data_IF_155408650526
#
_entry.id   IF_155408650526
#
_cell.length_a   1.000
_cell.length_b   1.000
_cell.length_c   1.000
_cell.angle_alpha   90.00
_cell.angle_beta   90.00
_cell.angle_gamma   90.00
#
_symmetry.space_group_name_H-M   'P 1'
#
loop_
_entity.id
_entity.type
_entity.pdbx_description
1 polymer ?
#
# COMPACT_ATOMS: atom_id res chain seq x y z
N UNK A 1 -1.98 16.98 14.59
CA UNK A 1 -3.12 16.87 14.36
C UNK A 1 -3.31 15.53 13.65
N UNK A 2 -3.92 14.86 14.59
CA UNK A 2 -4.26 13.58 13.46
C UNK A 2 -4.92 13.82 12.49
N UNK A 3 -4.38 13.76 11.19
CA UNK A 3 -5.01 13.25 10.09
C UNK A 3 -5.53 12.46 9.50
N UNK A 4 -6.53 11.86 10.43
CA UNK A 4 -6.61 10.40 10.35
C UNK A 4 -8.87 10.66 10.22
N UNK A 5 -9.32 9.82 10.07
CA UNK A 5 -11.11 9.72 9.50
C UNK A 5 -11.18 8.24 10.59
N UNK A 6 -11.90 8.21 11.08
CA UNK A 6 -12.60 6.84 12.11
C UNK A 6 -14.00 6.76 11.72
N UNK A 7 -14.22 4.88 11.51
CA UNK A 7 -15.39 5.16 11.19
C UNK A 7 -15.33 3.74 11.60
N UNK A 8 -17.41 3.13 11.62
CA UNK A 8 -17.61 1.55 12.13
C UNK A 8 -17.73 0.94 10.96
N UNK A 9 -17.40 0.23 10.96
CA UNK A 9 -17.53 -0.84 9.65
C UNK A 9 -18.84 -1.25 9.73
N UNK A 10 -19.68 -0.82 8.77
CA UNK A 10 -20.98 -1.43 8.39
C UNK A 10 -21.50 -2.64 8.54
N UNK A 11 -20.37 -3.43 8.40
CA UNK A 11 -21.10 -5.37 8.28
C UNK A 11 -20.37 -6.46 9.87
N UNK A 12 -19.31 -5.59 10.21
CA UNK A 12 -18.59 -5.99 11.42
C UNK A 12 -18.47 -5.22 12.86
N UNK A 13 -19.53 -4.22 12.58
CA UNK A 13 -19.16 -2.93 14.05
C UNK A 13 -17.71 -2.98 14.49
N UNK A 14 -16.87 -3.35 14.25
CA UNK A 14 -15.57 -3.04 14.50
C UNK A 14 -15.44 -1.29 13.89
N UNK A 15 -14.71 -0.73 14.64
CA UNK A 15 -14.07 0.49 14.66
C UNK A 15 -12.79 0.89 13.58
N UNK A 16 -12.55 1.46 12.68
CA UNK A 16 -11.47 1.36 12.53
C UNK A 16 -10.99 3.04 12.00
N UNK A 17 -9.67 2.93 12.49
CA UNK A 17 -8.82 4.23 12.12
C UNK A 17 -8.10 4.04 10.59
N UNK A 18 -8.20 5.35 9.61
CA UNK A 18 -7.47 5.63 8.43
C UNK A 18 -6.68 7.24 8.13
N UNK A 19 -5.95 6.67 8.22
CA UNK A 19 -4.68 7.51 8.30
C UNK A 19 -4.52 7.91 6.68
N UNK A 20 -4.91 9.30 5.99
CA UNK A 20 -4.75 10.13 5.23
C UNK A 20 -3.04 10.73 4.71
N UNK A 21 -2.39 10.45 4.03
CA UNK A 21 -1.01 10.89 3.85
C UNK A 21 0.32 10.21 5.12
N UNK A 22 -0.09 9.40 5.55
CA UNK A 22 0.68 8.76 6.76
C UNK A 22 2.19 9.03 6.82
N UNK A 23 2.59 9.46 7.92
CA UNK A 23 3.83 8.97 8.04
C UNK A 23 4.26 7.87 8.52
N UNK A 24 5.80 7.47 9.37
CA UNK A 24 6.05 6.38 10.39
C UNK A 24 5.79 6.35 10.99
N UNK A 25 5.08 7.28 11.98
CA UNK A 25 4.49 7.41 13.58
C UNK A 25 3.06 6.70 13.17
N UNK A 26 2.57 7.00 12.12
CA UNK A 26 0.94 6.83 12.28
C UNK A 26 1.22 5.29 11.72
N UNK A 27 1.39 4.93 11.02
CA UNK A 27 1.78 3.05 10.50
C UNK A 27 2.10 2.59 11.73
N UNK A 28 3.04 3.19 12.36
CA UNK A 28 3.48 2.40 13.61
C UNK A 28 2.88 1.92 14.74
N UNK A 29 1.73 2.88 14.75
CA UNK A 29 0.42 2.76 15.72
C UNK A 29 -0.60 1.86 15.08
N UNK A 30 -0.91 2.02 13.51
CA UNK A 30 -1.36 0.81 13.13
C UNK A 30 -1.51 -0.38 13.50
N UNK A 31 0.14 -0.81 13.09
CA UNK A 31 0.47 -2.15 12.89
C UNK A 31 0.50 -2.31 14.58
N UNK A 32 0.23 -1.54 15.80
CA UNK A 32 -0.10 -2.24 17.06
C UNK A 32 -1.91 -2.41 17.41
N UNK A 33 -2.33 -1.90 16.54
CA UNK A 33 -3.74 -2.41 16.85
C UNK A 33 -4.19 -3.35 16.00
N UNK A 34 -3.39 -4.12 15.43
CA UNK A 34 -4.04 -4.92 14.51
C UNK A 34 -3.43 -6.63 15.13
N UNK A 35 -4.70 -7.57 14.91
CA UNK A 35 -3.73 -9.24 15.25
C UNK A 35 -3.07 -9.28 14.20
N UNK A 36 -2.29 -8.61 13.69
CA UNK A 36 -0.77 -9.05 12.81
C UNK A 36 0.23 -8.20 12.59
N UNK A 37 0.70 -8.18 13.87
CA UNK A 37 1.79 -7.13 14.38
C UNK A 37 3.06 -7.01 13.35
N UNK A 38 2.84 -5.60 13.19
CA UNK A 38 3.94 -5.26 12.11
C UNK A 38 3.60 -5.17 10.56
N UNK A 39 2.61 -5.33 10.23
CA UNK A 39 1.38 -5.18 9.04
C UNK A 39 0.57 -4.19 9.36
N UNK A 40 0.14 -3.39 8.04
CA UNK A 40 -0.61 -2.72 7.56
C UNK A 40 -1.54 -2.75 6.14
N UNK A 41 -2.55 -2.28 5.95
CA UNK A 41 -2.88 -2.16 4.25
C UNK A 41 -2.91 -0.35 4.01
N UNK A 42 -2.46 0.12 2.54
CA UNK A 42 -2.82 1.46 2.21
C UNK A 42 -3.10 1.29 0.84
N UNK A 43 -4.04 2.36 1.16
CA UNK A 43 -4.68 2.11 -0.87
C UNK A 43 -3.84 3.62 -1.65
N UNK A 44 -3.50 3.30 -2.53
CA UNK A 44 -2.68 3.69 -3.25
C UNK A 44 -3.45 4.43 -4.14
N UNK A 45 -3.88 5.77 -4.31
CA UNK A 45 -5.17 6.01 -5.26
C UNK A 45 -4.33 6.41 -6.51
N UNK A 46 -4.87 6.86 -8.02
CA UNK A 46 -4.39 7.42 -9.03
C UNK A 46 -3.52 8.75 -9.00
N UNK A 47 -3.97 9.27 -7.99
CA UNK A 47 -3.11 10.52 -7.55
C UNK A 47 -1.90 10.19 -6.94
N UNK A 48 -1.39 9.22 -6.17
CA UNK A 48 -0.60 9.43 -5.65
C UNK A 48 -0.85 9.43 -4.41
N UNK A 49 -1.88 9.56 -3.27
CA UNK A 49 -2.56 9.67 -2.22
C UNK A 49 -2.55 8.49 -1.36
N UNK A 50 -2.35 7.92 -0.25
CA UNK A 50 -1.86 7.02 0.33
C UNK A 50 -2.96 6.89 1.57
N UNK A 51 -3.96 5.64 1.70
CA UNK A 51 -4.89 6.29 3.02
C UNK A 51 -4.13 4.50 3.74
N UNK A 52 -3.77 4.77 4.87
CA UNK A 52 -3.29 3.90 5.58
C UNK A 52 -4.29 3.14 6.71
N UNK A 53 -4.34 2.31 7.03
CA UNK A 53 -5.06 1.38 7.84
C UNK A 53 -5.21 -0.10 8.15
N UNK A 54 -5.80 -0.34 9.11
CA UNK A 54 -5.50 -1.59 9.67
C UNK A 54 -5.86 -3.12 8.80
N UNK A 55 -4.83 -4.15 9.07
CA UNK A 55 -4.76 -4.87 7.26
C UNK A 55 -6.05 -5.70 7.43
N UNK A 56 -7.42 -5.87 8.48
CA UNK A 56 -8.27 -6.33 8.62
C UNK A 56 -9.25 -6.03 8.21
N UNK A 57 -8.99 -4.56 7.68
CA UNK A 57 -10.03 -4.21 6.49
C UNK A 57 -9.67 -4.20 5.48
N UNK A 58 -10.66 -4.98 4.65
CA UNK A 58 -10.19 -5.63 3.09
C UNK A 58 -10.35 -4.27 2.41
N UNK A 59 -9.83 -4.74 1.32
CA UNK A 59 -9.35 -3.63 0.40
C UNK A 59 -10.69 -2.70 -0.15
N UNK A 60 -12.01 -3.85 -0.64
CA UNK A 60 -13.42 -3.54 -1.39
C UNK A 60 -14.19 -2.64 -0.48
N UNK A 61 -13.50 -3.16 1.04
CA UNK A 61 -14.25 -2.29 2.22
C UNK A 61 -13.97 -1.24 2.38
N UNK A 62 -12.78 -0.78 2.00
CA UNK A 62 -11.95 0.42 2.45
C UNK A 62 -12.42 1.45 1.30
N UNK A 63 -12.04 1.08 -0.14
CA UNK A 63 -12.26 1.98 -1.63
C UNK A 63 -14.11 2.18 -0.92
N UNK A 64 -14.88 0.92 -0.53
CA UNK A 64 -16.40 1.57 -0.54
C UNK A 64 -16.77 2.32 0.89
N UNK A 65 -16.18 2.53 1.60
CA UNK A 65 -15.99 3.58 2.69
C UNK A 65 -15.56 4.88 3.00
N UNK A 66 -14.29 5.00 1.94
CA UNK A 66 -13.32 5.94 1.85
C UNK A 66 -14.09 6.86 0.17
N UNK A 67 -15.15 6.26 -0.29
CA UNK A 67 -15.65 6.00 -1.37
C UNK A 67 -14.29 7.08 -2.68
N UNK A 68 -12.64 6.03 -2.85
CA UNK A 68 -12.23 6.12 -3.38
C UNK A 68 -11.58 4.76 -3.89
N UNK A 69 -10.81 5.04 -5.01
CA UNK A 69 -10.10 3.81 -6.05
C UNK A 69 -9.27 4.02 -6.14
N UNK A 70 -8.47 2.79 -5.85
CA UNK A 70 -6.97 2.60 -5.75
C UNK A 70 -6.21 1.68 -5.54
N UNK A 71 -5.08 0.66 -5.93
CA UNK A 71 -4.50 -0.07 -5.55
C UNK A 71 -3.61 -0.67 -4.06
N UNK A 72 -4.17 -1.46 -3.84
CA UNK A 72 -3.91 -2.03 -2.49
C UNK A 72 -2.68 -2.81 -2.61
N UNK A 73 -2.33 -2.09 -1.40
CA UNK A 73 -0.95 -2.36 -1.04
C UNK A 73 -0.43 -2.57 0.47
N UNK A 74 -0.20 -3.83 0.64
CA UNK A 74 0.00 -4.26 2.21
C UNK A 74 1.65 -4.04 2.36
N UNK A 75 1.95 -3.37 3.51
CA UNK A 75 2.97 -3.02 3.80
C UNK A 75 3.50 -4.39 5.51
N UNK A 76 4.51 -4.72 4.89
CA UNK A 76 5.21 -5.30 6.40
C UNK A 76 6.57 -4.62 6.43
N UNK A 77 6.23 -3.72 7.96
CA UNK A 77 7.67 -2.90 8.55
C UNK A 77 8.37 -3.77 9.01
N UNK A 78 8.54 -4.78 9.48
CA UNK A 78 9.42 -5.84 10.26
C UNK A 78 10.42 -6.27 9.11
N UNK A 79 9.87 -6.49 7.78
CA UNK A 79 10.61 -6.97 6.72
C UNK A 79 10.85 -6.37 6.05
N UNK A 80 11.27 -5.03 5.99
CA UNK A 80 11.25 -3.72 4.93
C UNK A 80 10.73 -3.90 3.35
N UNK A 81 9.34 -4.61 3.34
CA UNK A 81 8.41 -5.40 2.15
C UNK A 81 7.27 -4.54 1.95
N UNK A 82 7.11 -4.10 0.81
CA UNK A 82 5.85 -4.10 0.01
C UNK A 82 5.20 -4.70 -0.76
N UNK A 83 3.94 -5.17 -0.72
CA UNK A 83 3.50 -6.21 -2.09
C UNK A 83 2.05 -5.24 -2.49
N UNK A 84 2.15 -4.90 -3.44
CA UNK A 84 1.29 -4.36 -4.33
C UNK A 84 0.28 -5.16 -5.16
N UNK A 85 -0.45 -5.38 -5.08
CA UNK A 85 -1.49 -6.23 -5.41
C UNK A 85 -2.99 -5.12 -6.27
N UNK A 86 -2.92 -5.80 -7.29
CA UNK A 86 -4.20 -5.36 -8.55
C UNK A 86 -4.97 -7.14 -8.59
N UNK A 87 -6.11 -6.86 -8.60
CA UNK A 87 -7.44 -7.75 -8.83
C UNK A 87 -7.71 -8.13 -10.13
N UNK A 88 -7.11 -7.68 -11.51
CA UNK A 88 -7.12 -7.74 -12.64
C UNK A 88 -7.10 -6.68 -13.87
N UNK A 89 -7.38 -5.29 -12.84
CA UNK A 89 -7.94 -4.37 -14.19
C UNK A 89 -6.10 -3.49 -14.50
N UNK A 90 -5.16 -3.55 -13.65
CA UNK A 90 -3.85 -2.91 -14.18
C UNK A 90 -2.87 -4.03 -14.63
N UNK A 91 -1.62 -3.44 -15.09
CA UNK A 91 -0.41 -4.52 -15.90
C UNK A 91 0.64 -4.14 -14.68
N UNK A 92 2.17 -5.47 -14.46
CA UNK A 92 2.87 -4.63 -13.58
C UNK A 92 3.27 -2.65 -14.11
N UNK A 93 3.74 -2.65 -15.26
CA UNK A 93 4.30 -1.43 -15.65
C UNK A 93 3.48 -0.46 -14.86
N UNK A 94 2.03 -0.25 -15.31
CA UNK A 94 1.23 0.50 -14.39
C UNK A 94 1.72 0.66 -12.79
N UNK A 95 1.71 -0.41 -12.09
CA UNK A 95 1.59 -0.49 -10.55
C UNK A 95 2.88 -0.11 -10.10
N UNK A 96 3.99 -0.30 -10.96
CA UNK A 96 5.69 0.16 -10.91
C UNK A 96 5.32 1.80 -11.11
N UNK A 97 4.31 2.28 -12.46
CA UNK A 97 4.07 3.85 -11.99
C UNK A 97 3.74 4.26 -11.02
N UNK A 98 2.40 3.69 -10.43
CA UNK A 98 1.95 4.53 -9.30
C UNK A 98 2.59 4.04 -8.71
N UNK A 99 3.30 3.31 -7.71
CA UNK A 99 4.59 3.45 -6.30
C UNK A 99 5.50 4.45 -6.93
N UNK A 100 6.16 4.42 -8.45
CA UNK A 100 7.04 5.66 -8.44
C UNK A 100 6.66 6.83 -8.27
N UNK A 101 5.39 7.57 -8.82
CA UNK A 101 4.57 8.45 -8.20
C UNK A 101 4.40 8.94 -6.72
N UNK A 102 4.01 7.29 -5.86
CA UNK A 102 4.14 7.90 -4.71
C UNK A 102 5.18 7.78 -3.86
N UNK A 103 6.23 8.25 -4.31
CA UNK A 103 7.92 7.98 -3.75
C UNK A 103 7.99 8.91 -2.79
N UNK A 104 7.66 9.98 -2.27
CA UNK A 104 7.91 10.71 -1.27
C UNK A 104 6.53 10.61 -0.15
N UNK A 105 5.86 9.52 -0.46
CA UNK A 105 4.66 9.34 0.82
C UNK A 105 5.38 8.25 1.37
N UNK A 106 5.96 7.06 0.43
CA UNK A 106 6.32 6.03 0.91
C UNK A 106 7.21 6.21 1.92
N UNK A 107 8.43 7.27 1.01
CA UNK A 107 9.14 7.57 1.85
C UNK A 107 9.37 8.01 3.84
N UNK A 108 7.95 8.95 3.81
CA UNK A 108 7.46 9.61 4.59
C UNK A 108 6.87 8.37 5.79
N UNK A 109 6.48 7.49 5.41
CA UNK A 109 6.08 5.83 6.04
C UNK A 109 7.33 5.35 6.64
N UNK A 110 8.37 5.42 5.84
CA UNK A 110 9.77 4.75 6.36
C UNK A 110 10.62 4.23 5.40
N UNK A 111 9.76 3.59 4.03
CA UNK A 111 10.49 2.67 3.27
C UNK A 111 11.45 3.83 2.39
N UNK A 112 12.81 2.87 2.48
CA UNK A 112 13.78 3.13 1.34
C UNK A 112 14.12 2.70 0.16
N UNK A 113 15.64 2.83 -0.17
CA UNK A 113 16.13 2.41 -1.02
C UNK A 113 16.28 0.36 -1.12
N UNK A 114 16.36 -0.11 0.06
CA UNK A 114 16.59 -1.35 0.21
C UNK A 114 14.91 -2.08 0.45
N UNK A 115 14.08 -1.35 0.37
CA UNK A 115 13.01 -1.93 0.45
C UNK A 115 12.43 -2.80 -0.73
N UNK A 116 12.16 -3.85 -0.26
CA UNK A 116 11.64 -4.87 -1.51
C UNK A 116 10.50 -4.86 -1.66
N UNK A 117 10.03 -4.36 -2.98
CA UNK A 117 8.70 -4.56 -3.46
C UNK A 117 8.09 -5.28 -4.69
N UNK A 118 7.38 -6.13 -4.20
CA UNK A 118 6.58 -7.51 -4.65
C UNK A 118 5.50 -7.02 -5.37
N UNK A 119 5.50 -7.31 -6.63
CA UNK A 119 3.96 -6.55 -7.56
C UNK A 119 3.79 -7.91 -8.23
N UNK A 120 2.33 -7.97 -7.35
CA UNK A 120 1.27 -8.85 -8.08
C UNK A 120 0.13 -9.15 -8.76
N UNK A 121 0.05 -9.65 -10.06
CA UNK A 121 -0.62 -9.93 -10.85
C UNK A 121 -1.83 -10.62 -10.38
N UNK A 122 -3.37 -10.49 -10.15
CA UNK A 122 -4.13 -11.42 -10.55
C UNK A 122 -4.06 -12.56 -9.27
N UNK A 123 -3.52 -11.55 -7.68
CA UNK A 123 -3.47 -12.67 -6.96
C UNK A 123 -1.83 -14.00 -7.28
N UNK A 124 -1.43 -13.54 -8.02
CA UNK A 124 -0.25 -14.32 -8.42
C UNK A 124 -0.19 -15.62 -9.50
N UNK A 125 -1.85 -15.19 -9.68
CA UNK A 125 -1.98 -16.45 -10.95
C UNK A 125 -0.99 -16.13 -12.30
N UNK A 126 -1.40 -14.66 -12.72
CA UNK A 126 -0.49 -14.05 -13.94
C UNK A 126 0.89 -13.95 -13.56
N UNK A 127 1.76 -14.07 -12.26
CA UNK A 127 3.29 -13.86 -11.82
C UNK A 127 3.01 -12.86 -11.21
N UNK A 128 4.34 -12.75 -10.49
CA UNK A 128 5.07 -11.67 -9.47
C UNK A 128 6.33 -11.24 -10.07
N UNK A 129 6.32 -10.25 -9.82
CA UNK A 129 7.41 -9.61 -10.25
C UNK A 129 8.18 -8.95 -9.12
N UNK A 130 9.76 -9.04 -8.13
CA UNK A 130 10.20 -8.27 -7.15
C UNK A 130 10.85 -7.20 -7.45
N UNK A 131 11.19 -6.34 -7.42
CA UNK A 131 12.18 -5.04 -7.29
C UNK A 131 12.91 -4.44 -6.07
N UNK A 132 14.07 -3.87 -6.35
CA UNK A 132 13.89 -2.55 -4.88
C UNK A 132 13.24 -1.42 -5.17
N UNK A 133 12.87 -0.72 -4.49
CA UNK A 133 12.48 0.21 -4.06
C UNK A 133 12.90 1.32 -5.27
N UNK A 134 14.29 1.31 -5.01
CA UNK A 134 15.07 2.37 -5.84
C UNK A 134 15.17 2.32 -7.33
N UNK A 135 14.80 0.97 -7.79
CA UNK A 135 14.67 0.89 -9.06
C UNK A 135 13.53 0.75 -9.42
N UNK A 136 12.29 1.23 -9.01
CA UNK A 136 11.01 1.24 -8.86
C UNK A 136 11.02 2.87 -9.36
N UNK A 137 11.65 3.79 -8.54
CA UNK A 137 11.68 4.95 -8.59
C UNK A 137 12.82 5.35 -9.81
N UNK A 138 13.98 5.22 -9.41
CA UNK A 138 14.31 5.62 -10.90
C UNK A 138 13.87 5.21 -12.40
N UNK A 139 13.11 4.73 -12.64
CA UNK A 139 12.62 3.93 -13.82
C UNK A 139 13.64 2.52 -14.48
N UNK A 140 14.15 1.87 -13.75
CA UNK A 140 15.08 0.87 -14.33
C UNK A 140 14.38 -0.23 -14.69
N UNK A 141 13.31 -0.50 -14.22
CA UNK A 141 12.39 -1.81 -14.90
C UNK A 141 12.08 -1.78 -16.64
N UNK A 142 12.43 -0.64 -16.97
CA UNK A 142 12.00 -0.37 -18.49
C UNK A 142 13.10 -0.51 -19.38
N UNK A 143 14.50 -1.01 -18.42
CA UNK A 143 15.89 -2.05 -19.32
C UNK A 143 15.74 -2.80 -19.70
N UNK A 144 14.80 -3.82 -19.06
CA UNK A 144 15.08 -5.21 -18.81
C UNK A 144 13.68 -5.74 -20.06
N UNK A 145 13.43 -4.89 -20.80
CA UNK A 145 12.67 -5.29 -22.72
C UNK A 145 13.83 -4.67 -23.45
N UNK A 146 14.71 -5.33 -23.88
CA UNK A 146 15.53 -5.46 -25.02
C UNK A 146 15.22 -7.37 -25.38
#
# INVERSE_FOLDING_TARGET
MPFHTGFLGKYDKRYYEVYISPDRSDVEELAKQTEHPGKCRVLLTPEGELYAFTIELLHDLAVAELDEEGISVVCFFAENKLEVADLGNLELDEMKAAVKEAEAAFRKMGFGEDTKVRFVLNQGLWGDETLDFHEVVKGDWKKVRT
#
